data_IF_816728272563
#
_entry.id   IF_816728272563
#
_cell.length_a   1.000
_cell.length_b   1.000
_cell.length_c   1.000
_cell.angle_alpha   90.00
_cell.angle_beta   90.00
_cell.angle_gamma   90.00
#
_symmetry.space_group_name_H-M   'P 1'
#
loop_
_entity.id
_entity.type
_entity.pdbx_description
1 polymer ?
#
# COMPACT_ATOMS: atom_id res chain seq x y z
N UNK A 1 8.51 14.05 5.74
CA UNK A 1 7.04 13.66 5.99
C UNK A 1 6.18 12.47 7.13
N UNK A 2 5.80 13.42 7.87
CA UNK A 2 5.09 12.04 8.32
C UNK A 2 3.53 11.36 7.65
N UNK A 3 3.73 10.30 7.98
CA UNK A 3 2.22 9.83 7.29
C UNK A 3 0.89 10.00 7.60
N UNK A 4 0.83 10.80 8.39
CA UNK A 4 0.39 12.10 8.81
C UNK A 4 -0.27 13.18 8.19
N UNK A 5 0.72 13.45 7.22
CA UNK A 5 0.48 14.49 6.23
C UNK A 5 0.27 13.92 4.79
N UNK A 6 0.07 12.66 5.05
CA UNK A 6 -0.16 12.58 3.54
C UNK A 6 -1.46 12.42 3.11
N UNK A 7 -1.85 12.86 2.41
CA UNK A 7 -3.43 12.95 1.59
C UNK A 7 -4.00 11.40 1.28
N UNK A 8 -5.16 11.05 1.21
CA UNK A 8 -5.72 9.68 1.20
C UNK A 8 -4.60 8.84 -0.30
N UNK A 9 -5.36 9.86 -1.27
CA UNK A 9 -4.22 9.19 -2.65
C UNK A 9 -2.65 8.69 -1.97
N UNK A 10 -2.07 9.48 -1.66
CA UNK A 10 -0.74 9.47 -1.49
C UNK A 10 -0.37 8.05 -0.53
N UNK A 11 -1.43 7.88 0.44
CA UNK A 11 -1.26 6.78 0.86
C UNK A 11 -1.46 5.48 0.45
N UNK A 12 -2.21 5.70 -0.55
CA UNK A 12 -2.74 4.53 -1.35
C UNK A 12 -1.84 3.99 -2.60
N UNK A 13 -1.35 5.26 -2.77
CA UNK A 13 0.07 5.12 -3.94
C UNK A 13 1.24 4.61 -3.63
N UNK A 14 1.52 4.67 -1.97
CA UNK A 14 2.51 4.16 -1.00
C UNK A 14 2.27 2.70 -0.98
N UNK A 15 0.94 2.46 -0.77
CA UNK A 15 0.88 1.42 -0.95
C UNK A 15 1.06 0.57 -1.83
N UNK A 16 0.66 0.61 -3.16
CA UNK A 16 0.84 0.47 -4.25
C UNK A 16 1.83 -0.02 -4.73
N UNK A 17 3.15 1.12 -4.41
CA UNK A 17 4.58 1.05 -4.64
C UNK A 17 4.91 -0.01 -3.76
N UNK A 18 4.72 -0.34 -3.01
CA UNK A 18 5.42 -1.31 -2.11
C UNK A 18 4.95 -2.59 -2.25
N UNK A 19 3.59 -3.30 -2.83
CA UNK A 19 2.82 -4.02 -2.90
C UNK A 19 3.15 -3.95 -4.81
N UNK A 20 3.76 -3.33 -5.58
CA UNK A 20 4.53 -3.71 -7.08
C UNK A 20 6.05 -4.44 -6.50
N UNK A 21 6.47 -3.32 -5.82
CA UNK A 21 7.90 -3.86 -5.18
C UNK A 21 8.36 -5.15 -4.37
N UNK A 22 7.44 -5.40 -4.02
CA UNK A 22 6.91 -7.14 -3.40
C UNK A 22 7.06 -7.85 -4.47
N UNK A 23 6.00 -7.58 -5.25
CA UNK A 23 5.92 -8.40 -6.44
C UNK A 23 6.93 -8.80 -7.57
N UNK A 24 7.40 -7.81 -7.61
CA UNK A 24 8.72 -7.61 -9.22
C UNK A 24 9.82 -7.53 -8.66
N UNK A 25 10.16 -6.73 -7.63
CA UNK A 25 11.40 -6.73 -7.21
C UNK A 25 12.20 -7.61 -7.16
N UNK A 26 13.49 -7.69 -8.04
CA UNK A 26 14.79 -9.20 -8.39
C UNK A 26 15.35 -8.72 -7.16
N UNK A 27 15.91 -7.46 -6.73
CA UNK A 27 17.40 -7.14 -6.20
C UNK A 27 17.34 -6.63 -4.72
N UNK A 28 15.67 -6.81 -3.68
CA UNK A 28 16.04 -6.48 -2.30
C UNK A 28 15.68 -8.05 -1.89
N UNK A 29 15.86 -7.73 -0.24
CA UNK A 29 15.61 -8.82 0.58
C UNK A 29 14.06 -9.06 0.58
N UNK A 30 13.55 -10.55 0.31
CA UNK A 30 11.80 -10.76 0.21
C UNK A 30 11.23 -10.44 1.57
N UNK A 31 12.16 -10.42 2.84
CA UNK A 31 11.35 -9.83 3.87
C UNK A 31 11.31 -8.22 3.84
N UNK A 32 12.69 -7.56 3.55
CA UNK A 32 12.74 -6.23 3.83
C UNK A 32 11.50 -5.99 3.05
N UNK A 33 10.87 -6.25 1.77
CA UNK A 33 9.89 -6.17 0.64
C UNK A 33 8.49 -6.44 1.35
N UNK A 34 8.35 -7.25 2.13
CA UNK A 34 6.95 -8.14 2.77
C UNK A 34 6.83 -6.70 4.17
N UNK A 35 7.83 -6.53 4.60
CA UNK A 35 8.05 -5.31 5.91
C UNK A 35 7.34 -4.44 5.58
N UNK A 36 7.75 -3.70 4.04
CA UNK A 36 7.18 -2.51 3.65
C UNK A 36 5.83 -2.90 3.14
N UNK A 37 5.71 -3.09 2.27
CA UNK A 37 4.15 -3.69 2.36
C UNK A 37 3.44 -3.71 3.20
N UNK A 38 3.84 -4.49 4.45
CA UNK A 38 2.85 -4.52 5.45
C UNK A 38 2.88 -2.92 6.59
N UNK A 39 3.48 -2.64 6.31
CA UNK A 39 4.17 -0.80 6.58
C UNK A 39 2.45 -0.08 5.98
N UNK A 40 3.04 -0.29 4.93
CA UNK A 40 1.76 0.47 4.17
C UNK A 40 0.62 0.68 4.17
N UNK A 41 0.36 -1.27 4.05
CA UNK A 41 -1.39 -1.62 4.19
C UNK A 41 -1.64 -1.06 5.21
N UNK A 42 -0.56 -1.56 6.35
CA UNK A 42 -0.88 -0.74 7.54
C UNK A 42 -1.90 0.66 8.30
N UNK A 43 -0.82 1.53 6.87
CA UNK A 43 -0.77 3.09 6.92
C UNK A 43 -2.61 3.08 6.33
N UNK A 44 -2.86 2.58 5.10
CA UNK A 44 -3.90 2.18 4.62
C UNK A 44 -5.18 2.24 5.63
N UNK A 45 -4.82 0.62 5.89
CA UNK A 45 -5.90 0.52 7.38
C UNK A 45 -5.77 1.59 8.34
N UNK A 46 -4.85 2.35 8.88
CA UNK A 46 -5.32 3.32 10.10
C UNK A 46 -6.16 4.21 9.24
N UNK A 47 -5.68 4.36 7.73
CA UNK A 47 -6.53 5.94 7.17
C UNK A 47 -8.47 5.95 6.93
N UNK A 48 -8.58 4.04 6.13
CA UNK A 48 -9.56 4.28 5.65
C UNK A 48 -10.52 2.90 6.66
N UNK A 49 -9.62 2.52 7.10
CA UNK A 49 -10.21 0.99 8.27
C UNK A 49 -10.35 -0.28 7.80
N UNK A 50 -10.40 -1.13 8.69
CA UNK A 50 -10.08 -2.51 7.75
C UNK A 50 -11.46 -2.58 7.10
N UNK A 51 -11.28 -3.53 5.69
CA UNK A 51 -11.82 -4.03 4.73
C UNK A 51 -12.09 -2.55 4.05
N UNK A 52 -12.72 -1.15 4.94
CA UNK A 52 -12.69 -0.15 3.60
C UNK A 52 -11.73 0.19 2.79
N UNK A 53 -9.95 0.04 3.33
CA UNK A 53 -8.74 0.36 2.77
C UNK A 53 -8.74 -0.36 1.38
N UNK A 54 -9.57 -1.70 1.39
CA UNK A 54 -9.43 -2.37 -0.15
C UNK A 54 -10.54 -1.57 -1.08
N UNK A 55 -11.21 -1.48 -0.31
CA UNK A 55 -12.06 -0.78 -1.56
C UNK A 55 -11.80 0.64 -2.11
N UNK A 56 -11.53 1.48 -1.69
CA UNK A 56 -10.52 2.39 -1.53
C UNK A 56 -9.42 2.37 -2.50
N UNK A 57 -8.31 1.13 -1.80
CA UNK A 57 -7.35 0.76 -2.99
C UNK A 57 -7.78 0.57 -4.15
N UNK A 58 -9.15 -0.44 -4.67
CA UNK A 58 -9.62 -1.12 -5.55
C UNK A 58 -9.88 -0.13 -6.72
N UNK A 59 -10.79 1.12 -5.51
CA UNK A 59 -11.36 2.28 -6.77
C UNK A 59 -10.32 3.10 -7.73
N UNK A 60 -9.22 3.33 -6.79
CA UNK A 60 -7.89 3.98 -7.06
C UNK A 60 -7.28 3.31 -8.32
N UNK A 61 -7.12 2.26 -8.02
CA UNK A 61 -6.71 0.96 -9.13
C UNK A 61 -6.94 -0.09 -9.61
N UNK A 62 -7.92 0.16 -10.37
CA UNK A 62 -9.08 -1.11 -11.15
C UNK A 62 -8.48 -2.02 -11.84
N UNK A 63 -7.23 -1.64 -12.23
CA UNK A 63 -6.77 -2.85 -12.96
C UNK A 63 -5.64 -4.31 -12.26
N UNK A 64 -6.22 -3.21 -10.83
CA UNK A 64 -4.89 -4.62 -9.42
C UNK A 64 -6.10 -5.56 -8.92
N UNK A 65 -7.16 -4.92 -9.12
CA UNK A 65 -8.86 -6.05 -8.65
C UNK A 65 -8.31 -7.56 -9.80
N UNK A 66 -8.68 -8.80 -8.91
CA UNK A 66 -8.51 -10.14 -9.55
C UNK A 66 -9.26 -9.83 -10.46
#
# INVERSE_FOLDING_TARGET
MSLEEMTDDQVLDAWHAAKMAQKYAVTEDPSVRMALKLKAEAAAIRRFGVGEHLHAYRKRFPEEAP
#
